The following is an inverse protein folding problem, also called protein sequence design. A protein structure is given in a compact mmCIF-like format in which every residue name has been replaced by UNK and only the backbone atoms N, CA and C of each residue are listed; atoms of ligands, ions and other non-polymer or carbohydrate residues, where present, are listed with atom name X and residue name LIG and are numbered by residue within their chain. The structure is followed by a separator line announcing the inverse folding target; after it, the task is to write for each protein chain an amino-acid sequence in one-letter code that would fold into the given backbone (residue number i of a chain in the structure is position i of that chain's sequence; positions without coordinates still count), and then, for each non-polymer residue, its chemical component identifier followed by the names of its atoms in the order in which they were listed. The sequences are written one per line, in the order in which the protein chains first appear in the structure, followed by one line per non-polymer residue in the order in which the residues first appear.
data_IF_369264232137
#
_entry.id   IF_369264232137
#
_cell.length_a   1.000
_cell.length_b   1.000
_cell.length_c   1.000
_cell.angle_alpha   90.00
_cell.angle_beta   90.00
_cell.angle_gamma   90.00
#
_symmetry.space_group_name_H-M   'P 1'
#
loop_
_entity.id
_entity.type
_entity.pdbx_description
1 polymer ?
#
# COMPACT_ATOMS: atom_id res chain seq x y z
N UNK A 1 24.47 13.89 3.26
CA UNK A 1 24.46 14.56 4.49
C UNK A 1 24.50 15.91 4.76
N UNK A 2 25.96 16.79 4.02
CA UNK A 2 26.50 17.89 4.20
C UNK A 2 25.13 18.84 3.55
N UNK A 3 24.59 18.43 2.18
CA UNK A 3 23.85 19.33 1.19
C UNK A 3 22.55 19.12 2.07
N UNK A 4 22.13 18.05 3.04
CA UNK A 4 20.32 17.92 3.25
C UNK A 4 20.35 18.80 4.16
N UNK A 5 21.94 18.81 5.14
CA UNK A 5 21.65 20.03 6.16
C UNK A 5 22.08 21.36 5.71
N UNK A 6 22.75 21.61 5.02
CA UNK A 6 22.68 22.73 4.41
C UNK A 6 21.52 23.68 3.79
N UNK A 7 20.73 22.25 2.98
CA UNK A 7 19.10 23.19 2.13
C UNK A 7 18.08 23.56 3.75
N UNK A 8 18.30 22.24 4.94
CA UNK A 8 17.35 22.79 5.75
C UNK A 8 17.97 23.89 6.36
N UNK A 9 18.97 24.28 6.53
CA UNK A 9 19.67 25.57 7.56
C UNK A 9 19.30 26.83 5.96
N UNK A 10 19.03 26.61 5.26
CA UNK A 10 18.79 27.71 3.87
C UNK A 10 17.18 27.79 3.58
N UNK A 11 16.39 26.75 4.52
CA UNK A 11 14.83 26.84 4.22
C UNK A 11 14.43 26.42 2.69
N UNK A 12 15.33 25.49 2.35
CA UNK A 12 14.57 25.31 1.00
C UNK A 12 14.47 23.59 1.28
N UNK A 13 13.16 23.68 0.40
CA UNK A 13 12.45 22.73 0.44
C UNK A 13 12.95 21.38 -0.85
N UNK A 14 13.71 20.36 -0.13
CA UNK A 14 14.14 19.44 -0.94
C UNK A 14 13.00 18.59 -1.80
N UNK A 15 13.02 18.12 -3.08
CA UNK A 15 12.77 17.77 -4.50
C UNK A 15 11.87 16.39 -4.04
N UNK A 16 11.05 16.01 -3.03
CA UNK A 16 10.80 14.97 -2.70
C UNK A 16 10.45 14.01 -3.55
N UNK A 17 10.35 14.07 -4.57
CA UNK A 17 9.92 12.82 -5.80
C UNK A 17 11.69 12.09 -6.17
N UNK A 18 12.33 13.13 -5.65
CA UNK A 18 13.90 12.41 -5.98
C UNK A 18 14.46 11.65 -4.77
N UNK A 19 13.79 12.36 -3.47
CA UNK A 19 13.99 11.70 -2.38
C UNK A 19 13.15 10.91 -2.02
N UNK A 20 12.08 10.62 -2.54
CA UNK A 20 11.56 9.30 -2.53
C UNK A 20 12.35 7.86 -3.26
N UNK A 21 12.74 8.20 -4.47
CA UNK A 21 13.71 7.65 -5.06
C UNK A 21 15.04 6.90 -4.27
N UNK A 22 15.56 7.50 -4.02
CA UNK A 22 16.54 7.53 -2.77
C UNK A 22 16.35 6.89 -1.72
N UNK A 23 15.24 6.74 -1.02
CA UNK A 23 14.68 6.19 0.37
C UNK A 23 14.80 4.95 -0.52
N UNK A 24 13.93 4.14 -1.51
CA UNK A 24 14.36 2.87 -1.71
C UNK A 24 15.17 2.47 -2.31
N UNK A 25 16.20 3.34 -3.12
CA UNK A 25 17.62 2.35 -3.21
C UNK A 25 18.17 2.57 -1.88
N UNK A 26 18.50 3.15 -0.48
CA UNK A 26 18.81 3.14 1.00
C UNK A 26 18.14 1.82 1.41
N UNK A 27 17.20 1.52 1.05
CA UNK A 27 16.55 0.41 2.05
C UNK A 27 17.36 -0.89 1.88
N UNK A 28 17.57 -0.92 0.13
CA UNK A 28 18.15 -2.13 -0.59
C UNK A 28 18.84 -2.55 0.33
N UNK A 29 20.25 -1.39 0.14
CA UNK A 29 21.76 -1.24 0.80
C UNK A 29 21.42 -1.33 2.11
N UNK A 30 20.72 -0.59 3.08
CA UNK A 30 21.03 -0.66 4.29
C UNK A 30 20.50 -1.89 4.80
N UNK A 31 19.55 -2.90 4.68
CA UNK A 31 18.44 -4.17 4.94
C UNK A 31 17.56 -3.60 6.12
N UNK A 32 16.92 -2.88 5.53
CA UNK A 32 15.66 -2.37 6.72
C UNK A 32 14.91 -2.94 6.67
N UNK A 33 14.43 -3.80 5.32
CA UNK A 33 13.07 -4.62 5.55
C UNK A 33 13.81 -5.73 5.76
N UNK A 34 14.98 -6.06 6.00
CA UNK A 34 15.77 -7.79 6.54
C UNK A 34 15.07 -8.13 8.09
N UNK A 35 13.95 -7.81 8.27
CA UNK A 35 13.14 -8.29 9.43
C UNK A 35 13.44 -9.87 9.23
N UNK A 36 14.21 -10.88 10.08
CA UNK A 36 13.96 -12.33 9.70
C UNK A 36 12.68 -12.72 9.76
N UNK A 37 12.50 -13.64 8.48
CA UNK A 37 11.40 -14.54 8.24
C UNK A 37 11.43 -15.29 9.28
N UNK A 38 10.32 -15.16 9.65
CA UNK A 38 10.03 -16.34 10.97
C UNK A 38 10.17 -15.71 12.29
N UNK A 39 11.00 -14.86 13.11
CA UNK A 39 10.71 -13.90 13.65
C UNK A 39 9.18 -13.01 14.26
N UNK A 40 8.66 -14.21 15.27
CA UNK A 40 7.59 -13.05 15.86
C UNK A 40 8.51 -11.67 15.98
N UNK A 41 7.10 -10.28 16.18
CA UNK A 41 7.16 -9.33 16.27
C UNK A 41 8.08 -9.22 17.73
N UNK A 42 8.62 -9.86 18.53
CA UNK A 42 8.95 -10.12 19.75
C UNK A 42 10.99 -10.04 19.20
N UNK A 43 11.58 -8.57 19.58
CA UNK A 43 12.56 -8.59 20.07
C UNK A 43 13.82 -9.72 19.37
N UNK A 44 13.70 -9.94 18.44
CA UNK A 44 15.10 -10.50 17.08
C UNK A 44 15.78 -9.21 17.00
N UNK A 45 17.10 -8.45 17.93
CA UNK A 45 18.23 -7.71 17.61
C UNK A 45 18.66 -8.37 15.84
N UNK A 46 18.46 -7.62 14.96
CA UNK A 46 19.11 -8.14 13.69
C UNK A 46 20.55 -7.44 14.07
N UNK A 47 21.59 -8.40 13.71
CA UNK A 47 23.07 -7.88 13.51
C UNK A 47 23.44 -7.37 12.35
N UNK A 48 23.37 -6.02 12.52
CA UNK A 48 23.46 -5.36 11.01
C UNK A 48 24.93 -4.59 10.84
N UNK A 49 25.19 -4.85 9.57
CA UNK A 49 27.13 -4.58 9.72
C UNK A 49 27.05 -3.40 9.93
N UNK A 50 28.20 -2.41 9.82
CA UNK A 50 29.02 -1.32 10.26
C UNK A 50 28.23 -0.75 8.92
N UNK A 51 28.48 -0.90 7.89
CA UNK A 51 27.92 -0.17 7.04
C UNK A 51 26.60 -0.08 6.57
N UNK A 52 25.33 -1.47 7.01
CA UNK A 52 23.97 -1.30 6.68
C UNK A 52 23.72 -0.47 8.28
N UNK A 53 24.13 0.01 9.10
CA UNK A 53 24.27 0.91 10.61
C UNK A 53 24.53 2.49 9.86
N UNK A 54 25.28 3.00 9.31
CA UNK A 54 25.57 3.98 8.23
C UNK A 54 24.65 4.52 7.69
N UNK A 55 23.98 3.39 6.45
CA UNK A 55 23.34 3.53 5.53
C UNK A 55 21.90 4.13 6.11
N UNK A 56 21.25 3.39 7.35
CA UNK A 56 20.58 3.65 8.31
C UNK A 56 20.46 4.93 8.57
N UNK A 57 21.56 5.48 9.58
CA UNK A 57 22.12 6.91 9.56
C UNK A 57 21.66 7.98 8.33
N UNK A 58 21.96 7.54 7.01
CA UNK A 58 21.16 8.15 6.09
C UNK A 58 20.16 7.75 5.97
N UNK A 59 19.53 7.63 5.90
CA UNK A 59 17.87 7.23 6.04
C UNK A 59 17.33 7.84 6.63
N UNK A 60 17.46 7.94 8.12
CA UNK A 60 17.02 8.86 8.87
C UNK A 60 16.67 10.07 9.07
N UNK A 61 18.28 10.54 8.26
CA UNK A 61 18.44 11.85 7.84
C UNK A 61 17.27 12.60 6.89
N UNK A 62 17.56 11.86 6.02
CA UNK A 62 16.78 12.14 4.56
C UNK A 62 15.22 12.03 5.31
N UNK A 63 14.87 10.85 5.77
CA UNK A 63 13.20 11.06 6.55
C UNK A 63 13.27 12.00 7.86
N UNK A 64 13.81 12.40 8.51
CA UNK A 64 13.68 13.96 9.37
C UNK A 64 13.61 15.35 8.24
N UNK A 65 14.35 15.27 7.06
CA UNK A 65 14.41 16.45 6.50
C UNK A 65 12.82 16.22 5.67
N UNK A 66 12.07 15.00 5.09
CA UNK A 66 11.06 15.40 4.31
C UNK A 66 9.73 14.89 4.80
N UNK A 67 9.81 14.69 6.16
CA UNK A 67 8.96 14.21 7.09
C UNK A 67 8.80 14.41 8.35
N UNK A 68 7.69 13.90 9.11
CA UNK A 68 7.85 13.97 10.42
C UNK A 68 8.27 13.25 11.56
N UNK A 69 8.93 13.87 12.50
CA UNK A 69 9.81 13.30 13.54
C UNK A 69 8.73 12.92 14.74
N UNK A 70 8.90 11.59 15.11
CA UNK A 70 8.05 11.32 16.16
C UNK A 70 8.01 11.85 17.67
N UNK A 71 7.08 12.72 18.11
CA UNK A 71 7.35 13.21 19.29
C UNK A 71 6.40 12.31 20.02
N UNK A 72 6.04 11.07 20.37
CA UNK A 72 5.26 10.46 21.39
C UNK A 72 5.99 10.30 22.22
N UNK A 73 5.77 10.73 23.26
CA UNK A 73 6.32 10.49 25.27
C UNK A 73 6.30 9.15 25.19
N UNK A 74 5.21 8.27 25.01
CA UNK A 74 5.30 7.23 25.39
C UNK A 74 6.21 6.05 24.50
N UNK A 75 6.49 6.42 23.68
CA UNK A 75 7.40 5.52 22.50
C UNK A 75 8.32 4.58 23.41
N UNK A 76 8.21 3.06 22.93
CA UNK A 76 9.45 2.37 23.63
C UNK A 76 10.63 2.95 23.31
N UNK A 77 11.39 3.23 24.68
CA UNK A 77 12.55 3.58 24.37
C UNK A 77 13.67 3.02 23.41
N UNK A 78 14.70 4.09 22.70
CA UNK A 78 15.45 3.35 22.05
C UNK A 78 16.65 2.38 22.75
N UNK A 79 16.95 0.85 22.12
CA UNK A 79 17.56 -0.03 22.82
C UNK A 79 18.83 -0.04 22.38
N UNK A 80 20.24 -1.09 21.90
CA UNK A 80 20.83 -0.51 20.48
C UNK A 80 20.63 -1.02 19.73
N UNK A 81 19.62 -1.18 18.97
CA UNK A 81 18.86 -0.96 17.29
C UNK A 81 18.74 -0.21 17.44
N UNK A 82 18.81 0.54 16.34
CA UNK A 82 18.40 1.39 15.08
C UNK A 82 17.14 1.35 14.83
N UNK A 83 16.37 0.16 15.19
CA UNK A 83 14.76 0.39 15.12
C UNK A 83 14.05 0.05 16.15
N UNK A 84 13.22 0.58 16.44
CA UNK A 84 12.29 0.06 17.82
C UNK A 84 11.26 -0.36 17.38
N UNK A 85 10.88 -1.22 17.62
CA UNK A 85 9.63 -1.76 17.31
C UNK A 85 8.53 -1.47 18.44
N UNK A 86 7.65 -0.71 18.14
CA UNK A 86 6.35 -0.08 19.07
C UNK A 86 5.33 -0.95 19.03
N UNK A 87 4.73 -1.12 20.04
CA UNK A 87 3.30 -1.32 20.03
C UNK A 87 1.94 -1.69 18.58
N UNK A 88 1.98 -2.78 17.95
CA UNK A 88 0.85 -2.66 17.13
C UNK A 88 -0.33 -1.95 17.09
N UNK A 89 -0.50 -1.44 16.97
CA UNK A 89 -1.89 -0.67 16.31
C UNK A 89 -3.02 -1.62 15.82
N UNK A 90 -3.92 -2.32 16.60
CA UNK A 90 -4.90 -3.63 16.40
C UNK A 90 -6.65 -2.89 16.53
N UNK A 91 -7.22 -2.52 15.85
CA UNK A 91 -8.57 -2.13 15.64
C UNK A 91 -9.53 -3.52 15.30
N UNK A 92 -8.93 -4.16 15.02
CA UNK A 92 -9.86 -5.63 15.03
C UNK A 92 -11.05 -6.02 16.24
N UNK A 93 -11.87 -6.51 15.86
CA UNK A 93 -13.16 -6.23 16.43
C UNK A 93 -12.39 -7.85 17.18
N UNK A 94 -13.06 -7.96 18.61
CA UNK A 94 -12.88 -9.57 19.42
C UNK A 94 -13.95 -10.30 18.85
N UNK A 95 -14.50 -10.21 18.41
CA UNK A 95 -14.91 -11.48 17.83
C UNK A 95 -14.19 -12.14 16.71
N UNK A 96 -14.46 -13.26 16.52
CA UNK A 96 -13.71 -14.36 15.71
C UNK A 96 -13.53 -13.91 14.40
N UNK A 97 -12.63 -13.62 13.47
CA UNK A 97 -12.12 -13.22 12.31
C UNK A 97 -12.72 -14.46 11.49
N UNK A 98 -13.48 -14.42 10.63
CA UNK A 98 -14.16 -15.16 9.01
C UNK A 98 -12.61 -15.76 8.60
N UNK A 99 -12.95 -17.27 8.10
CA UNK A 99 -12.17 -17.87 7.56
C UNK A 99 -11.85 -17.89 6.51
N UNK A 100 -11.41 -16.71 5.34
CA UNK A 100 -11.53 -16.31 4.46
C UNK A 100 -10.63 -17.10 3.71
N UNK A 101 -9.52 -17.77 4.41
CA UNK A 101 -8.30 -17.98 3.44
C UNK A 101 -8.50 -19.67 3.08
N UNK A 102 -9.34 -20.17 4.52
CA UNK A 102 -9.64 -21.64 4.14
C UNK A 102 -10.95 -22.27 3.44
N UNK A 103 -11.55 -20.68 2.99
CA UNK A 103 -12.83 -20.94 2.25
C UNK A 103 -12.18 -20.84 0.82
N UNK A 104 -11.07 -19.96 0.60
CA UNK A 104 -10.53 -20.46 -1.06
C UNK A 104 -9.30 -21.34 -1.10
N UNK A 105 -8.95 -22.56 -0.18
CA UNK A 105 -8.26 -23.41 -0.55
C UNK A 105 -9.25 -24.39 -0.13
N UNK A 106 -10.54 -24.58 -0.09
CA UNK A 106 -11.97 -25.35 -0.19
C UNK A 106 -12.95 -25.20 -1.61
N UNK A 107 -12.34 -23.97 -1.83
CA UNK A 107 -12.88 -23.36 -2.87
C UNK A 107 -14.56 -23.27 -2.97
N UNK A 108 -15.12 -22.60 -1.26
CA UNK A 108 -16.42 -22.30 -0.74
C UNK A 108 -16.58 -20.73 -0.90
N UNK A 109 -15.11 -19.60 -1.14
CA UNK A 109 -15.36 -18.56 -1.61
C UNK A 109 -15.77 -18.31 -2.58
N UNK A 110 -16.41 -19.37 -4.22
CA UNK A 110 -17.00 -19.11 -5.10
C UNK A 110 -18.55 -19.07 -5.25
N UNK A 111 -18.93 -18.34 -4.68
CA UNK A 111 -20.26 -18.07 -5.10
C UNK A 111 -20.81 -17.98 -6.34
N UNK A 112 -20.24 -17.68 -7.03
CA UNK A 112 -20.35 -17.59 -8.76
C UNK A 112 -19.38 -18.87 -9.45
N UNK A 113 -19.34 -19.85 -9.85
CA UNK A 113 -18.59 -20.69 -10.18
C UNK A 113 -17.28 -19.99 -11.29
N UNK A 114 -15.72 -20.40 -10.99
CA UNK A 114 -14.59 -19.17 -11.93
C UNK A 114 -14.79 -19.64 -12.98
N UNK A 115 -15.63 -20.61 -13.66
CA UNK A 115 -15.49 -20.52 -15.24
C UNK A 115 -16.20 -19.33 -15.78
N UNK A 116 -17.53 -19.28 -14.86
CA UNK A 116 -18.64 -17.97 -15.73
C UNK A 116 -18.00 -16.95 -15.05
N UNK A 117 -17.41 -16.68 -13.40
CA UNK A 117 -16.78 -15.24 -13.10
C UNK A 117 -16.02 -15.02 -14.13
N UNK A 118 -15.37 -15.48 -14.54
CA UNK A 118 -14.04 -15.35 -15.80
C UNK A 118 -14.96 -14.44 -16.71
N UNK A 119 -15.76 -15.07 -17.68
CA UNK A 119 -16.22 -13.91 -18.77
C UNK A 119 -16.55 -12.63 -18.41
N UNK A 120 -16.97 -12.26 -17.12
CA UNK A 120 -17.19 -11.23 -16.82
C UNK A 120 -16.03 -10.41 -16.58
N UNK A 121 -15.08 -10.88 -16.77
CA UNK A 121 -13.10 -10.30 -16.02
C UNK A 121 -12.63 -10.22 -17.83
N UNK A 122 -12.74 -9.36 -18.38
CA UNK A 122 -11.75 -9.02 -19.95
C UNK A 122 -10.45 -8.35 -19.49
N UNK A 123 -9.56 -9.04 -20.21
CA UNK A 123 -8.24 -8.72 -20.41
C UNK A 123 -8.24 -7.53 -21.26
N UNK A 124 -7.79 -6.02 -20.82
CA UNK A 124 -8.13 -5.34 -21.82
C UNK A 124 -6.55 -4.74 -22.22
N UNK A 125 -5.63 -5.15 -21.49
CA UNK A 125 -4.57 -4.79 -21.71
C UNK A 125 -3.42 -6.24 -20.99
N UNK A 126 -2.00 -6.63 -22.20
CA UNK A 126 -1.11 -7.49 -21.43
C UNK A 126 0.04 -6.56 -22.02
N UNK A 127 1.02 -6.70 -20.73
CA UNK A 127 2.13 -6.11 -21.22
C UNK A 127 3.01 -7.06 -20.96
N UNK A 128 3.57 -7.99 -22.10
CA UNK A 128 5.04 -9.26 -21.95
C UNK A 128 6.39 -8.74 -21.15
N UNK A 129 6.05 -9.80 -20.07
CA UNK A 129 7.10 -9.54 -18.69
C UNK A 129 8.50 -9.12 -19.08
N UNK A 130 9.01 -9.41 -20.32
CA UNK A 130 10.21 -8.18 -20.20
C UNK A 130 10.25 -7.23 -20.60
N UNK A 131 9.37 -6.65 -21.08
CA UNK A 131 8.97 -5.50 -21.66
C UNK A 131 7.94 -4.56 -20.13
N UNK A 132 7.56 -4.97 -19.22
CA UNK A 132 7.74 -4.33 -17.74
C UNK A 132 8.86 -3.74 -17.14
N UNK A 133 8.00 -2.40 -16.56
CA UNK A 133 9.47 -1.85 -15.99
C UNK A 133 9.13 -2.01 -14.12
N UNK A 134 10.39 -2.82 -13.72
CA UNK A 134 11.25 -3.24 -14.34
C UNK A 134 10.92 -4.32 -14.76
N UNK A 135 11.74 -5.33 -15.71
CA UNK A 135 11.39 -6.86 -16.66
C UNK A 135 10.95 -7.16 -15.76
N UNK A 136 10.58 -8.80 -16.13
CA UNK A 136 9.86 -9.28 -15.01
C UNK A 136 9.75 -11.05 -15.56
N UNK A 137 9.48 -12.26 -15.34
CA UNK A 137 9.05 -13.31 -15.38
C UNK A 137 8.13 -13.86 -16.34
N UNK A 138 6.85 -12.63 -15.31
CA UNK A 138 5.78 -13.33 -16.12
C UNK A 138 5.41 -11.78 -16.52
N UNK A 139 3.68 -11.49 -17.54
CA UNK A 139 3.12 -10.63 -17.96
C UNK A 139 2.32 -10.02 -17.05
N UNK A 140 2.17 -8.93 -17.20
CA UNK A 140 0.87 -7.71 -16.67
C UNK A 140 -0.10 -7.97 -17.18
N UNK A 141 -1.28 -8.36 -16.94
CA UNK A 141 -2.53 -8.25 -17.16
C UNK A 141 -3.85 -7.49 -16.91
N UNK A 142 -3.94 -6.18 -17.05
CA UNK A 142 -4.77 -5.61 -16.60
C UNK A 142 -5.96 -6.22 -17.51
N UNK A 143 -6.84 -6.25 -16.41
CA UNK A 143 -8.62 -6.81 -16.29
C UNK A 143 -9.38 -5.39 -16.33
N UNK A 144 -10.36 -5.60 -16.92
CA UNK A 144 -11.59 -4.60 -16.20
C UNK A 144 -12.91 -5.59 -16.13
N UNK A 145 -14.05 -5.36 -15.42
CA UNK A 145 -15.44 -5.78 -15.41
C UNK A 145 -16.53 -5.10 -15.71
N UNK A 146 -17.96 -6.28 -16.22
CA UNK A 146 -18.58 -5.65 -16.36
C UNK A 146 -19.43 -4.71 -15.24
N UNK A 147 -20.47 -3.89 -15.24
CA UNK A 147 -20.76 -3.12 -14.16
C UNK A 147 -21.84 -4.45 -13.57
N UNK A 148 -21.57 -4.11 -12.37
CA UNK A 148 -22.27 -5.18 -11.07
C UNK A 148 -21.60 -6.61 -10.95
N UNK A 149 -20.66 -7.14 -11.78
CA UNK A 149 -20.20 -8.48 -11.84
C UNK A 149 -18.96 -8.17 -10.23
N UNK A 150 -19.08 -7.49 -9.27
CA UNK A 150 -18.53 -7.10 -8.33
C UNK A 150 -19.52 -6.18 -7.67
N UNK A 151 -20.54 -6.17 -7.00
CA UNK A 151 -21.55 -5.71 -6.35
C UNK A 151 -20.94 -5.21 -5.01
N UNK A 152 -21.11 -3.34 -5.21
CA UNK A 152 -21.29 -2.97 -3.44
C UNK A 152 -22.72 -2.57 -3.18
N UNK A 153 -22.78 -3.38 -2.18
CA UNK A 153 -24.44 -2.59 -1.26
C UNK A 153 -24.52 -1.26 -1.20
N UNK A 154 -25.93 -0.75 -1.12
CA UNK A 154 -26.19 0.17 -1.24
C UNK A 154 -26.61 0.81 0.47
N UNK A 155 -26.92 -0.52 1.13
CA UNK A 155 -26.91 -0.52 2.74
C UNK A 155 -25.75 -1.33 3.13
N UNK A 156 -25.04 -0.45 3.83
CA UNK A 156 -23.45 -0.43 4.47
C UNK A 156 -23.28 0.00 6.00
N UNK A 157 -22.51 -0.21 6.94
CA UNK A 157 -22.50 0.07 8.08
C UNK A 157 -21.79 1.37 8.21
N UNK A 158 -21.97 2.09 8.60
CA UNK A 158 -21.48 3.96 8.78
C UNK A 158 -19.92 3.40 8.86
N UNK A 159 -19.14 4.60 7.74
CA UNK A 159 -17.73 4.42 7.55
C UNK A 159 -17.21 5.02 9.03
N UNK A 160 -16.39 3.98 9.62
CA UNK A 160 -15.27 4.88 10.89
C UNK A 160 -14.12 5.38 10.57
N UNK A 161 -13.56 6.63 10.57
CA UNK A 161 -12.50 7.36 10.29
C UNK A 161 -11.82 6.83 11.87
N UNK A 162 -10.49 6.70 11.54
CA UNK A 162 -9.93 6.56 12.84
C UNK A 162 -8.16 7.19 12.46
N UNK A 163 -7.64 8.05 13.01
CA UNK A 163 -6.45 8.71 13.06
C UNK A 163 -5.83 7.73 14.04
N UNK A 164 -4.29 7.57 12.98
CA UNK A 164 -3.29 7.01 14.27
C UNK A 164 -2.96 8.12 15.12
N UNK A 165 -2.50 7.18 16.49
CA UNK A 165 -2.28 7.55 17.92
C UNK A 165 -0.93 8.74 17.20
N UNK A 166 -0.37 7.96 16.74
CA UNK A 166 1.15 8.69 16.90
C UNK A 166 1.49 8.93 15.33
N UNK A 167 1.33 8.11 14.49
CA UNK A 167 1.91 8.80 12.46
C UNK A 167 1.18 9.34 12.11
N UNK A 168 2.03 10.88 11.86
CA UNK A 168 0.75 12.00 11.07
C UNK A 168 0.14 11.31 10.06
N UNK A 169 -1.05 11.82 9.92
CA UNK A 169 -1.97 11.72 8.72
C UNK A 169 -1.79 10.21 7.90
N UNK A 170 -1.94 9.24 8.86
CA UNK A 170 -2.37 7.87 8.78
C UNK A 170 -3.30 7.73 9.46
N UNK A 171 -4.68 6.93 8.71
CA UNK A 171 -5.98 7.04 8.81
C UNK A 171 -6.18 5.16 8.32
N UNK A 172 -7.03 4.89 9.08
CA UNK A 172 -7.78 3.60 9.73
C UNK A 172 -9.19 3.81 8.94
N UNK A 173 -9.88 4.22 7.37
CA UNK A 173 -11.10 4.44 7.79
C UNK A 173 -11.99 2.50 7.72
N UNK A 174 -12.54 2.30 8.34
CA UNK A 174 -13.32 0.81 9.11
C UNK A 174 -14.55 1.00 8.09
N UNK A 175 -15.15 -0.46 7.75
CA UNK A 175 -16.50 -0.82 7.20
C UNK A 175 -16.60 -0.03 6.07
N UNK A 176 -15.73 0.20 4.89
CA UNK A 176 -15.38 0.40 3.68
C UNK A 176 -16.04 -0.37 2.91
N UNK A 177 -15.25 -2.06 2.98
CA UNK A 177 -16.24 -2.85 2.36
C UNK A 177 -16.92 -3.89 3.56
N UNK A 178 -18.50 -4.60 2.91
CA UNK A 178 -18.90 -5.43 4.05
C UNK A 178 -17.45 -7.03 3.90
N UNK A 179 -17.79 -7.74 4.73
CA UNK A 179 -17.16 -9.42 4.68
C UNK A 179 -17.53 -9.80 2.99
N UNK A 180 -18.53 -9.70 2.65
CA UNK A 180 -19.14 -10.50 1.64
C UNK A 180 -18.55 -9.80 0.14
N UNK A 181 -18.46 -8.13 0.22
CA UNK A 181 -18.06 -7.76 -1.04
C UNK A 181 -15.87 -8.01 -0.64
N UNK A 182 -15.53 -8.08 0.47
CA UNK A 182 -13.97 -8.92 0.42
C UNK A 182 -13.95 -9.80 -0.56
N UNK A 183 -14.96 -10.87 0.11
CA UNK A 183 -15.04 -12.47 -0.09
C UNK A 183 -15.53 -12.45 -1.80
N UNK A 184 -16.07 -11.61 -2.06
CA UNK A 184 -16.61 -11.26 -4.06
C UNK A 184 -15.07 -11.16 -4.79
N UNK A 185 -14.16 -9.61 -3.99
CA UNK A 185 -12.86 -9.49 -4.81
C UNK A 185 -11.96 -10.31 -4.68
N UNK A 186 -11.95 -11.15 -3.60
CA UNK A 186 -11.07 -12.03 -3.85
C UNK A 186 -11.43 -13.31 -4.35
N UNK A 187 -12.28 -14.11 -4.69
CA UNK A 187 -12.96 -14.93 -5.65
C UNK A 187 -12.62 -14.72 -6.79
N UNK A 188 -13.01 -13.51 -7.63
CA UNK A 188 -12.31 -12.63 -8.98
C UNK A 188 -11.40 -12.78 -9.20
N UNK A 189 -10.14 -12.64 -8.10
CA UNK A 189 -8.56 -12.80 -8.14
C UNK A 189 -8.68 -14.18 -8.33
N UNK A 190 -8.98 -15.23 -7.60
CA UNK A 190 -8.35 -16.49 -7.77
C UNK A 190 -9.29 -17.08 -8.94
N UNK A 191 -10.42 -16.27 -9.52
CA UNK A 191 -10.94 -17.14 -10.87
C UNK A 191 -9.58 -16.65 -11.74
N UNK A 192 -8.87 -15.42 -11.76
CA UNK A 192 -8.32 -15.04 -13.13
C UNK A 192 -7.06 -15.60 -12.59
N UNK A 193 -6.53 -15.87 -11.26
CA UNK A 193 -5.03 -16.50 -11.28
C UNK A 193 -4.33 -15.43 -10.74
N UNK A 194 -3.63 -15.05 -9.65
CA UNK A 194 -3.11 -14.27 -9.12
C UNK A 194 -1.43 -15.19 -9.64
N UNK A 195 -1.00 -14.08 -9.92
CA UNK A 195 0.25 -14.03 -10.96
C UNK A 195 1.39 -13.39 -10.05
N UNK A 196 2.41 -14.17 -9.57
CA UNK A 196 3.35 -13.98 -9.31
C UNK A 196 4.14 -12.64 -9.63
N UNK A 197 5.02 -11.80 -8.99
CA UNK A 197 5.47 -10.66 -9.74
C UNK A 197 6.84 -10.80 -8.90
N UNK A 198 7.56 -11.32 -10.22
CA UNK A 198 8.98 -11.82 -9.95
C UNK A 198 9.87 -10.67 -10.86
N UNK A 199 10.40 -9.67 -10.20
CA UNK A 199 11.31 -9.07 -11.47
C UNK A 199 12.60 -9.80 -11.89
N UNK A 200 12.91 -9.91 -13.21
CA UNK A 200 14.28 -9.98 -13.63
C UNK A 200 15.65 -9.46 -12.57
N UNK A 201 16.33 -9.77 -12.18
CA UNK A 201 17.10 -9.30 -11.32
C UNK A 201 18.47 -10.20 -11.41
N UNK A 202 19.42 -9.35 -11.58
CA UNK A 202 20.85 -9.60 -11.57
C UNK A 202 21.89 -10.81 -10.69
N UNK A 203 21.12 -10.78 -9.04
CA UNK A 203 21.43 -10.97 -8.47
C UNK A 203 20.99 -12.38 -8.13
N UNK A 204 20.47 -12.80 -8.30
CA UNK A 204 19.52 -13.92 -8.04
C UNK A 204 18.70 -14.17 -6.84
N UNK A 205 18.56 -12.94 -6.49
CA UNK A 205 17.93 -12.73 -5.11
C UNK A 205 16.32 -12.79 -5.67
N UNK A 206 16.20 -14.18 -4.50
CA UNK A 206 14.32 -14.50 -4.86
C UNK A 206 13.78 -13.50 -3.72
N UNK A 207 13.44 -12.57 -3.94
CA UNK A 207 12.62 -12.13 -3.39
C UNK A 207 11.30 -12.41 -3.72
N UNK A 208 10.70 -12.70 -2.90
CA UNK A 208 8.94 -13.66 -2.62
C UNK A 208 8.19 -12.38 -2.63
N UNK A 209 8.40 -12.11 -3.82
CA UNK A 209 6.93 -10.98 -3.64
C UNK A 209 5.83 -11.38 -3.70
N UNK A 210 4.49 -10.14 -3.41
CA UNK A 210 3.21 -11.14 -3.37
C UNK A 210 3.06 -11.36 -5.39
N UNK A 211 1.97 -12.75 -4.92
CA UNK A 211 1.16 -12.41 -6.29
C UNK A 211 -0.25 -11.50 -6.42
N UNK A 212 -0.19 -11.32 -7.82
CA UNK A 212 -1.16 -9.82 -7.77
C UNK A 212 -1.62 -9.99 -9.26
N UNK A 213 -3.05 -9.14 -9.43
CA UNK A 213 -3.50 -9.24 -10.86
C UNK A 213 -4.02 -7.49 -10.53
N UNK A 214 -3.97 -6.65 -11.91
CA UNK A 214 -4.18 -5.78 -12.64
C UNK A 214 -5.85 -5.26 -12.59
N UNK A 215 -6.93 -4.95 -11.61
CA UNK A 215 -7.83 -4.53 -12.13
C UNK A 215 -8.68 -3.29 -12.26
N UNK A 216 -8.62 -2.61 -13.43
CA UNK A 216 -9.33 -1.37 -13.98
C UNK A 216 -10.40 -1.16 -13.70
N UNK A 217 -11.44 -0.98 -12.58
CA UNK A 217 -12.36 -1.25 -12.23
C UNK A 217 -13.51 -0.24 -13.09
N UNK A 218 -14.69 -1.18 -13.49
CA UNK A 218 -15.56 -0.29 -14.21
C UNK A 218 -16.78 0.64 -13.10
N UNK A 219 -17.72 1.97 -13.85
CA UNK A 219 -17.42 3.14 -13.57
C UNK A 219 -18.71 3.09 -12.32
N UNK A 220 -19.17 2.12 -12.20
CA UNK A 220 -20.10 1.48 -11.03
C UNK A 220 -19.64 1.04 -9.56
N UNK A 221 -18.82 0.25 -10.06
CA UNK A 221 -18.27 0.40 -8.82
C UNK A 221 -17.13 1.49 -7.97
N UNK A 222 -16.85 1.66 -9.27
CA UNK A 222 -15.87 2.90 -8.57
C UNK A 222 -16.30 4.10 -7.84
N UNK A 223 -17.41 4.32 -8.77
CA UNK A 223 -18.30 5.45 -8.00
C UNK A 223 -18.67 5.10 -6.77
N UNK A 224 -19.30 3.88 -6.26
CA UNK A 224 -20.30 3.29 -5.09
C UNK A 224 -19.01 3.67 -4.12
N UNK A 225 -17.78 2.93 -4.18
CA UNK A 225 -16.38 3.05 -3.58
C UNK A 225 -15.82 4.46 -3.06
N UNK A 226 -15.97 4.94 -4.20
CA UNK A 226 -15.36 6.31 -3.96
C UNK A 226 -17.27 7.83 -2.98
N UNK A 227 -18.19 7.47 -3.32
CA UNK A 227 -18.80 7.71 -2.94
C UNK A 227 -18.88 7.43 -1.25
N UNK A 228 -18.70 5.83 -0.98
CA UNK A 228 -18.57 5.80 0.77
C UNK A 228 -17.21 6.60 1.16
N UNK A 229 -16.37 6.57 0.53
CA UNK A 229 -14.74 7.16 1.25
C UNK A 229 -15.13 8.42 0.98
N UNK A 230 -15.48 9.67 0.31
CA UNK A 230 -15.08 10.51 0.04
C UNK A 230 -15.29 11.58 0.99
N UNK A 231 -16.19 11.40 1.93
CA UNK A 231 -16.67 11.81 3.60
C UNK A 231 -15.34 11.95 4.13
N UNK A 232 -14.68 11.19 4.23
CA UNK A 232 -13.29 10.93 4.92
C UNK A 232 -12.24 11.50 4.83
N UNK A 233 -11.74 11.75 3.26
CA UNK A 233 -11.37 11.92 2.28
C UNK A 233 -10.89 13.65 2.68
N UNK A 234 -9.44 14.41 3.04
CA UNK A 234 -9.12 15.64 3.17
C UNK A 234 -9.67 16.38 1.62
N UNK A 235 -10.81 17.17 1.64
CA UNK A 235 -11.00 17.77 -0.07
C UNK A 235 -10.06 18.81 -0.47
N UNK A 236 -8.72 19.15 0.17
CA UNK A 236 -7.90 19.82 -0.45
C UNK A 236 -6.78 19.32 0.81
N UNK A 237 -5.35 19.32 -0.68
CA UNK A 237 -4.48 19.35 0.60
C UNK A 237 -3.40 20.76 -0.52
N UNK A 238 -2.73 21.35 0.24
CA UNK A 238 -2.13 22.58 -0.14
C UNK A 238 -2.71 23.01 -1.01
N UNK A 239 -4.06 23.20 -1.56
CA UNK A 239 -4.80 23.80 -2.42
C UNK A 239 -5.51 22.89 -3.47
N UNK A 240 -4.81 21.78 -3.33
CA UNK A 240 -4.94 20.65 -4.36
C UNK A 240 -6.34 19.89 -4.41
N UNK A 241 -7.40 20.29 -5.45
CA UNK A 241 -8.64 19.47 -4.59
C UNK A 241 -8.56 17.95 -5.31
N UNK A 242 -9.30 17.45 -4.39
CA UNK A 242 -9.71 16.09 -4.51
C UNK A 242 -10.16 15.75 -5.55
N UNK A 243 -10.32 14.35 -6.46
CA UNK A 243 -10.66 14.27 -7.61
C UNK A 243 -11.52 12.90 -7.98
N UNK A 244 -11.03 12.24 -6.84
CA UNK A 244 -12.03 10.97 -7.20
C UNK A 244 -10.17 9.37 -6.31
N UNK A 245 -10.98 8.02 -6.81
CA UNK A 245 -9.97 7.31 -6.86
C UNK A 245 -9.17 6.65 -7.97
N UNK A 246 -8.41 6.23 -8.29
CA UNK A 246 -7.54 6.41 -9.34
C UNK A 246 -8.12 4.98 -9.61
N UNK A 247 -9.18 4.92 -10.94
CA UNK A 247 -9.51 3.41 -11.24
C UNK A 247 -8.74 2.13 -11.45
N UNK A 248 -7.46 1.86 -11.52
CA UNK A 248 -6.61 1.17 -11.52
C UNK A 248 -5.71 0.27 -10.04
N UNK A 249 -6.81 -0.94 -9.47
CA UNK A 249 -6.49 -1.44 -8.65
C UNK A 249 -5.26 -2.47 -9.11
N UNK A 250 -4.32 -2.34 -8.11
CA UNK A 250 -3.59 -4.19 -7.89
C UNK A 250 -4.03 -4.35 -6.56
N UNK A 251 -4.51 -5.83 -7.06
CA UNK A 251 -5.04 -6.90 -5.99
C UNK A 251 -4.08 -8.00 -5.78
N UNK A 252 -3.93 -7.63 -4.48
CA UNK A 252 -2.23 -8.63 -4.21
C UNK A 252 -2.61 -10.08 -3.37
N UNK A 253 -2.10 -11.19 -3.50
CA UNK A 253 -2.02 -12.09 -2.47
C UNK A 253 -0.66 -12.53 -2.11
N UNK A 254 -0.78 -12.29 -0.98
CA UNK A 254 0.86 -12.15 0.33
C UNK A 254 0.48 -13.95 0.53
N UNK A 255 1.49 -15.16 0.62
CA UNK A 255 1.30 -15.71 1.13
C UNK A 255 2.94 -16.57 1.80
N UNK A 256 2.48 -16.91 2.78
CA UNK A 256 3.75 -17.61 3.58
C UNK A 256 5.08 -17.31 2.78
N UNK A 257 6.45 -16.38 3.44
CA UNK A 257 7.58 -15.80 2.50
C UNK A 257 7.07 -14.75 1.73
N UNK A 258 5.93 -14.66 1.42
CA UNK A 258 5.63 -12.93 0.92
C UNK A 258 6.02 -11.84 1.79
N UNK A 259 6.44 -10.85 0.79
CA UNK A 259 6.37 -9.56 1.86
C UNK A 259 6.19 -8.00 0.75
N UNK A 260 6.20 -7.35 1.51
CA UNK A 260 6.37 -6.24 0.33
C UNK A 260 7.77 -5.01 0.66
N UNK A 261 8.91 -4.98 0.46
CA UNK A 261 9.69 -4.44 1.18
C UNK A 261 9.77 -2.86 1.36
N UNK A 262 10.26 -2.43 2.23
CA UNK A 262 10.30 -0.78 2.84
C UNK A 262 10.73 -0.11 1.54
N UNK A 263 9.32 1.02 1.58
CA UNK A 263 9.39 1.80 0.57
C UNK A 263 8.31 2.81 0.79
N UNK A 264 8.60 4.16 0.03
CA UNK A 264 7.69 5.29 -0.25
C UNK A 264 6.92 5.41 -1.70
N UNK A 265 5.61 4.95 -1.31
CA UNK A 265 4.66 4.73 -2.73
C UNK A 265 4.65 5.76 -3.94
N UNK A 266 5.03 5.81 -5.18
CA UNK A 266 4.71 6.56 -5.81
C UNK A 266 3.66 6.83 -6.72
N UNK A 267 3.34 8.48 -6.77
CA UNK A 267 2.15 8.95 -7.15
C UNK A 267 1.67 8.39 -8.71
N UNK A 268 0.77 8.19 -9.00
CA UNK A 268 0.03 8.02 -10.28
C UNK A 268 -0.76 8.86 -11.02
N UNK A 269 -0.94 9.38 -12.73
CA UNK A 269 -2.02 9.78 -12.74
C UNK A 269 -2.85 8.82 -12.81
N UNK A 270 -4.44 9.51 -13.26
CA UNK A 270 -5.53 8.58 -13.06
C UNK A 270 -5.65 7.54 -14.20
N UNK A 271 -5.84 6.87 -14.02
CA UNK A 271 -5.88 5.41 -15.10
C UNK A 271 -7.40 5.67 -15.64
N UNK A 272 -7.91 5.55 -16.62
CA UNK A 272 -9.45 5.05 -17.49
C UNK A 272 -9.80 4.36 -18.21
N UNK A 273 -11.14 4.19 -18.08
CA UNK A 273 -11.56 3.06 -19.59
C UNK A 273 -12.14 3.96 -20.89
N UNK A 274 -11.96 4.01 -21.64
CA UNK A 274 -12.37 4.47 -22.92
C UNK A 274 -13.60 3.51 -23.55
N UNK A 275 -14.51 4.30 -24.60
CA UNK A 275 -15.21 3.37 -25.00
C UNK A 275 -14.42 1.89 -25.75
N UNK A 276 -15.04 0.89 -25.80
CA UNK A 276 -13.95 -0.24 -26.82
C UNK A 276 -13.14 -0.88 -25.88
N UNK A 277 -13.04 -0.81 -24.58
CA UNK A 277 -12.30 -1.34 -23.73
C UNK A 277 -10.70 -1.13 -23.39
N UNK A 278 -10.66 0.40 -24.32
CA UNK A 278 -9.70 1.38 -24.31
C UNK A 278 -9.33 1.71 -23.31
N UNK A 279 -7.79 0.81 -22.73
CA UNK A 279 -7.10 1.54 -21.69
C UNK A 279 -6.10 2.62 -21.64
N UNK A 280 -6.55 3.91 -20.30
CA UNK A 280 -5.78 4.64 -20.77
C UNK A 280 -4.69 5.27 -19.46
N UNK A 281 -3.57 5.74 -19.29
CA UNK A 281 -2.82 5.16 -18.71
C UNK A 281 -2.83 6.54 -17.20
N UNK A 282 -3.31 7.93 -18.68
CA UNK A 282 -3.82 9.02 -17.82
C UNK A 282 -4.73 9.48 -18.53
N UNK A 283 -5.59 9.47 -17.53
CA UNK A 283 -7.17 10.07 -18.30
C UNK A 283 -7.61 11.75 -17.53
N UNK A 284 -6.32 12.35 -17.18
CA UNK A 284 -6.56 13.73 -17.11
C UNK A 284 -7.30 14.52 -17.89
N UNK A 285 -8.27 15.67 -17.09
CA UNK A 285 -8.81 16.15 -18.23
C UNK A 285 -7.49 17.15 -18.98
N UNK A 286 -7.54 17.59 -19.99
CA UNK A 286 -6.67 18.30 -20.90
C UNK A 286 -6.22 19.28 -20.57
N UNK A 287 -7.10 20.59 -19.85
CA UNK A 287 -7.05 21.53 -19.08
C UNK A 287 -6.81 21.40 -17.33
N UNK A 288 -6.83 20.11 -16.69
CA UNK A 288 -6.40 20.14 -15.11
C UNK A 288 -5.60 18.69 -14.35
N UNK A 289 -4.49 19.10 -15.30
CA UNK A 289 -3.51 17.75 -14.82
C UNK A 289 -3.94 17.08 -13.27
N UNK A 290 -4.09 15.97 -13.13
CA UNK A 290 -4.23 15.34 -12.04
C UNK A 290 -3.33 13.80 -11.77
N UNK A 291 -2.93 13.93 -10.22
CA UNK A 291 -2.27 12.74 -9.54
C UNK A 291 -2.50 12.86 -8.45
N UNK A 292 -2.18 11.30 -7.98
CA UNK A 292 -2.61 11.01 -6.74
C UNK A 292 -1.37 11.16 -5.48
N UNK A 293 -2.25 11.41 -4.69
CA UNK A 293 -1.24 12.24 -2.77
C UNK A 293 -1.48 11.22 -1.98
N UNK A 294 -2.85 10.47 -2.27
CA UNK A 294 -2.76 9.38 -1.08
C UNK A 294 -2.89 7.88 -1.47
N UNK A 295 -1.85 7.07 -1.00
CA UNK A 295 -2.59 5.79 -0.84
C UNK A 295 -3.76 5.27 -0.19
N UNK A 296 -4.56 4.47 -1.00
CA UNK A 296 -5.82 3.54 -0.29
C UNK A 296 -5.33 2.05 -0.36
N UNK A 297 -5.27 1.52 0.80
CA UNK A 297 -4.53 0.03 1.22
C UNK A 297 -6.04 -0.46 1.64
N UNK A 298 -7.08 -0.97 0.74
CA UNK A 298 -8.02 -1.90 1.44
C UNK A 298 -7.84 -3.34 1.82
N UNK A 299 -7.59 -3.88 3.28
CA UNK A 299 -7.82 -5.50 3.44
C UNK A 299 -8.86 -5.67 3.29
N UNK A 300 -8.46 -7.04 2.58
CA UNK A 300 -9.89 -7.66 2.07
C UNK A 300 -9.75 -9.26 3.52
N UNK A 301 -8.65 -9.10 4.28
CA UNK A 301 -8.92 -10.54 5.38
C UNK A 301 -8.51 -9.45 6.52
N UNK A 302 -8.30 -10.47 7.33
CA UNK A 302 -7.30 -10.24 8.57
C UNK A 302 -6.92 -11.50 9.43
N UNK A 303 -7.52 -12.76 9.34
CA UNK A 303 -7.08 -13.87 9.51
C UNK A 303 -5.80 -14.42 9.75
N UNK A 304 -4.67 -14.28 8.93
CA UNK A 304 -3.13 -14.17 9.44
C UNK A 304 -2.55 -14.01 10.42
N UNK A 305 -1.21 -14.52 10.08
CA UNK A 305 0.06 -14.33 11.15
C UNK A 305 1.05 -13.59 10.43
N UNK A 306 1.66 -12.85 10.81
CA UNK A 306 2.41 -11.47 10.25
C UNK A 306 1.56 -10.48 9.31
N UNK A 307 2.12 -10.03 8.19
CA UNK A 307 1.71 -9.53 7.32
C UNK A 307 1.15 -8.01 7.74
N UNK A 308 1.54 -7.11 8.59
CA UNK A 308 1.16 -6.01 9.47
C UNK A 308 1.73 -4.94 8.03
N UNK A 309 0.96 -3.91 7.84
CA UNK A 309 1.52 -2.69 7.11
C UNK A 309 2.27 -1.78 8.29
N UNK A 310 3.27 -1.93 8.14
CA UNK A 310 4.53 -1.18 8.98
C UNK A 310 5.05 -0.14 8.50
N UNK A 311 4.64 1.28 9.42
CA UNK A 311 5.12 2.62 9.16
C UNK A 311 6.45 3.15 9.60
N UNK A 312 7.87 3.22 9.39
CA UNK A 312 9.17 3.85 10.18
C UNK A 312 8.63 5.68 9.76
N UNK A 313 8.72 6.01 11.23
CA UNK A 313 9.23 7.06 11.37
C UNK A 313 10.41 7.65 12.19
N UNK A 314 11.49 8.94 12.09
CA UNK A 314 12.47 9.18 12.86
C UNK A 314 12.22 9.49 14.26
N UNK A 315 12.79 8.54 15.10
CA UNK A 315 12.69 8.48 16.46
C UNK A 315 13.11 10.58 17.20
N UNK A 316 12.02 10.29 18.17
CA UNK A 316 13.02 11.75 18.82
C UNK A 316 14.66 11.70 19.41
N UNK A 317 15.13 10.36 19.51
CA UNK A 317 16.64 10.62 19.34
C UNK A 317 16.53 10.12 18.03
N UNK A 318 18.14 10.68 17.35
CA UNK A 318 18.90 10.72 15.80
C UNK A 318 19.11 9.42 15.80
N UNK A 319 19.29 8.95 14.49
CA UNK A 319 19.72 7.57 14.29
C UNK A 319 19.02 6.63 14.29
N UNK A 320 17.82 6.76 14.74
CA UNK A 320 16.50 5.80 15.43
C UNK A 320 15.55 5.89 14.42
N UNK A 321 14.85 4.83 14.35
CA UNK A 321 13.38 5.02 13.41
C UNK A 321 12.51 4.06 14.51
N UNK A 322 11.67 4.35 14.82
CA UNK A 322 10.23 3.52 15.36
C UNK A 322 9.44 2.83 14.08
N UNK A 323 9.12 1.76 14.36
CA UNK A 323 8.44 1.16 13.85
C UNK A 323 6.72 0.38 13.88
N UNK A 324 5.50 1.34 13.68
CA UNK A 324 4.34 1.19 14.04
C UNK A 324 4.01 0.78 12.84
N UNK A 325 3.54 -0.85 13.25
CA UNK A 325 2.77 -2.14 12.49
C UNK A 325 1.31 -1.78 12.71
N UNK A 326 0.56 -1.87 11.79
CA UNK A 326 -0.51 -1.61 11.63
C UNK A 326 -1.57 -2.89 11.71
N UNK A 327 -2.10 -3.45 12.21
CA UNK A 327 -2.81 -4.71 12.15
C UNK A 327 -3.89 -4.63 10.93
N UNK A 328 -3.68 -5.50 9.78
CA UNK A 328 -5.37 -5.14 9.04
C UNK A 328 -6.45 -5.61 9.55
N UNK A 329 -7.59 -4.87 9.37
CA UNK A 329 -9.03 -5.23 9.44
C UNK A 329 -9.43 -5.65 8.47
N UNK A 330 -10.44 -6.56 8.33
CA UNK A 330 -10.98 -6.99 7.32
C UNK A 330 -12.23 -5.86 6.46
N UNK A 331 -12.06 -5.61 5.24
CA UNK A 331 -13.21 -4.56 4.81
C UNK A 331 -12.43 -3.09 5.19
N UNK A 332 -11.71 -2.85 5.82
CA UNK A 332 -11.11 -1.94 6.58
C UNK A 332 -9.80 -0.93 5.51
N UNK A 333 -9.26 0.25 5.40
CA UNK A 333 -8.44 0.85 4.48
C UNK A 333 -7.21 1.70 5.13
N UNK A 334 -6.29 1.01 5.19
CA UNK A 334 -4.87 2.16 5.63
C UNK A 334 -5.27 3.54 4.28
N UNK A 335 -5.24 4.86 4.93
CA UNK A 335 -5.22 5.93 4.14
C UNK A 335 -3.99 6.86 4.35
N UNK A 336 -3.12 7.17 3.64
CA UNK A 336 -1.56 7.37 4.16
C UNK A 336 -1.35 8.48 2.71
N UNK A 337 -0.72 9.59 3.06
CA UNK A 337 0.31 10.49 1.85
C UNK A 337 1.52 9.54 1.52
N UNK A 338 1.66 10.13 0.13
CA UNK A 338 2.33 9.57 -0.09
C UNK A 338 2.92 10.57 -2.12
N UNK A 339 4.46 9.64 -2.39
CA UNK A 339 5.01 10.70 -3.48
C UNK A 339 5.51 11.59 -3.09
N UNK A 340 4.89 13.29 -3.88
CA UNK A 340 5.65 13.80 -4.02
C UNK A 340 5.12 14.78 -2.74
N UNK A 341 4.87 14.31 -1.52
CA UNK A 341 3.61 15.22 -0.71
C UNK A 341 4.58 15.36 0.19
N UNK A 342 4.69 16.12 1.39
CA UNK A 342 5.41 16.31 2.07
C UNK A 342 5.22 15.62 3.76
N UNK A 343 5.84 14.52 3.89
CA UNK A 343 5.09 13.59 4.88
C UNK A 343 4.66 12.50 4.57
N UNK A 344 5.15 11.80 3.22
CA UNK A 344 5.06 10.47 2.49
C UNK A 344 5.50 10.03 3.43
N UNK A 345 4.95 8.63 3.28
CA UNK A 345 5.11 7.38 4.72
C UNK A 345 6.23 6.54 4.00
N UNK A 346 7.00 6.37 4.45
CA UNK A 346 8.01 4.98 4.59
C UNK A 346 7.46 3.88 4.86
N UNK A 347 7.01 2.81 4.72
CA UNK A 347 6.50 1.77 5.26
C UNK A 347 6.73 0.25 4.34
N UNK A 348 6.09 -0.90 5.02
CA UNK A 348 6.25 -2.47 4.16
C UNK A 348 5.18 -3.14 4.88
N UNK A 349 5.40 -3.73 3.90
CA UNK A 349 4.22 -5.08 4.01
C UNK A 349 4.92 -6.08 4.72
N UNK A 350 4.63 -6.24 5.99
CA UNK A 350 5.75 -7.39 6.75
C UNK A 350 5.24 -8.70 6.16
N UNK A 351 6.53 -9.33 6.57
CA UNK A 351 6.14 -11.06 5.66
C UNK A 351 4.95 -11.60 6.37
N UNK A 352 4.49 -12.07 5.72
CA UNK A 352 2.89 -13.28 5.99
C UNK A 352 3.82 -14.59 6.55
N UNK A 353 3.96 -15.02 7.69
CA UNK A 353 3.94 -16.39 8.42
C UNK A 353 3.31 -17.76 8.16
N UNK A 354 1.61 -17.60 8.29
CA UNK A 354 0.68 -18.35 8.38
C UNK A 354 -0.58 -17.25 7.66
N UNK A 355 -1.31 -18.59 6.78
CA UNK A 355 -2.95 -18.25 6.15
C UNK A 355 -2.18 -17.91 4.83
N UNK A 356 -2.92 -16.83 4.19
CA UNK A 356 -2.67 -15.37 3.27
C UNK A 356 -3.53 -14.06 3.55
N UNK A 357 -2.61 -13.05 3.02
CA UNK A 357 -3.14 -11.85 2.98
C UNK A 357 -3.31 -11.59 1.37
N UNK A 358 -4.87 -10.92 1.35
CA UNK A 358 -5.23 -10.13 0.94
C UNK A 358 -5.44 -8.83 0.82
N UNK A 359 -4.91 -7.93 0.11
CA UNK A 359 -5.26 -6.31 -0.19
C UNK A 359 -5.66 -6.05 -2.01
N UNK A 360 -5.61 -4.75 -1.35
CA UNK A 360 -5.90 -4.08 -2.78
C UNK A 360 -5.48 -2.75 -2.22
N UNK A 361 -4.69 -1.99 -3.59
CA UNK A 361 -3.88 -1.09 -3.73
C UNK A 361 -4.51 -0.27 -4.83
N UNK A 362 -4.80 1.15 -4.07
CA UNK A 362 -4.71 2.15 -5.34
C UNK A 362 -4.74 3.72 -4.72
N UNK A 363 -5.09 4.39 -5.38
CA UNK A 363 -4.56 5.95 -4.50
C UNK A 363 -5.92 6.65 -5.11
N UNK A 364 -6.05 8.26 -4.11
CA UNK A 364 -6.35 8.99 -4.34
C UNK A 364 -6.02 10.53 -5.07
N UNK A 365 -6.81 10.37 -6.07
CA UNK A 365 -6.14 11.75 -7.29
C UNK A 365 -6.80 13.27 -6.38
N UNK A 366 -5.63 14.30 -7.03
CA UNK A 366 -5.38 15.46 -6.92
C UNK A 366 -5.58 16.03 -7.99
N UNK A 367 -5.58 17.59 -8.37
CA UNK A 367 -5.28 18.45 -8.96
C UNK A 367 -3.62 18.37 -8.69
N UNK A 368 -2.99 18.68 -9.83
CA UNK A 368 -1.23 18.64 -9.78
C UNK A 368 -1.21 20.47 -9.28
N UNK A 369 -2.06 21.21 -9.89
CA UNK A 369 -1.75 22.89 -9.67
C UNK A 369 -2.90 23.09 -8.36
N UNK A 370 -2.73 23.61 -7.74
CA UNK A 370 -3.45 24.47 -6.76
C UNK A 370 -4.35 25.35 -7.48
N UNK A 371 -6.07 25.13 -6.98
CA UNK A 371 -6.65 26.08 -7.51
C UNK A 371 -6.56 27.03 -6.73
N UNK A 372 -6.32 28.83 -7.57
CA UNK A 372 -6.37 29.64 -6.25
C UNK A 372 -7.73 30.28 -5.91
#
# INVERSE_FOLDING_TARGET
MVLLAEMRIRGEEPKLGALCRWVRDLDVISGLSTLPMGAGLDDVEIERSAEQKERLNVLDAVLRVSGPVDTNPNAKPASSSPIVLQEAWDLRPSTASEQVYASVLDNTIHATPPAELTTHLRAIETTPGPQRKPPNYHPAVLYTTAPNTIPLSAAHPPITYRPHPVVPALNLALNLLSPTECKAIISAGEAVNFIPDAPLREDNDISVLAHNFYWVVDTTFHDALWSRLAPSVPTSMDGRLARGLNRRFRVYRYVPGAEYRCHIDGAWPPSDILPGDRYVYDGSPPEKRQSSLFTLLIYLNDEFEGGETTFFVPAARDRTLNAYPVRPVMGGAAVFPHGDVRGALLHEGTGVRKGAKYIIRTDIEYDVEPTN
#
